data_IF_547451688071
#
_entry.id   IF_547451688071
#
_cell.length_a   1.000
_cell.length_b   1.000
_cell.length_c   1.000
_cell.angle_alpha   90.00
_cell.angle_beta   90.00
_cell.angle_gamma   90.00
#
_symmetry.space_group_name_H-M   'P 1'
#
loop_
_entity.id
_entity.type
_entity.pdbx_description
1 polymer ?
#
# COMPACT_ATOMS: atom_id res chain seq x y z
N UNK A 1 6.72 7.11 -0.81
CA UNK A 1 5.88 5.73 0.02
C UNK A 1 4.82 5.59 -1.09
N UNK A 2 4.26 4.60 -1.21
CA UNK A 2 2.71 4.66 -0.85
C UNK A 2 2.12 3.27 -0.29
N UNK A 3 1.54 3.35 0.46
CA UNK A 3 0.64 2.65 1.18
C UNK A 3 -0.15 2.24 0.83
N UNK A 4 -0.62 0.99 0.59
CA UNK A 4 -2.27 0.89 -0.24
C UNK A 4 -2.78 -0.73 0.63
N UNK A 5 -3.91 -0.26 0.68
CA UNK A 5 -4.47 -2.09 1.23
C UNK A 5 -5.79 -2.28 0.39
N UNK A 6 -5.27 -3.89 -0.23
CA UNK A 6 -6.08 -4.75 -0.94
C UNK A 6 -7.09 -4.91 0.05
N UNK A 7 -8.13 -5.44 -1.12
CA UNK A 7 -9.54 -6.24 0.11
C UNK A 7 -8.72 -7.64 0.08
N UNK A 8 -9.48 -7.98 0.86
CA UNK A 8 -8.87 -9.44 1.93
C UNK A 8 -9.04 -10.55 0.90
N UNK A 9 -9.48 -10.93 -0.26
CA UNK A 9 -10.01 -11.82 -1.07
C UNK A 9 -8.78 -11.61 -2.33
N UNK A 10 -8.61 -10.14 -2.73
CA UNK A 10 -7.03 -9.93 -3.79
C UNK A 10 -6.15 -10.74 -3.38
N UNK A 11 -6.08 -11.85 -4.30
CA UNK A 11 -4.46 -12.38 -3.93
C UNK A 11 -3.26 -11.98 -5.22
N UNK A 12 -2.24 -11.50 -5.05
CA UNK A 12 -1.17 -10.94 -5.69
C UNK A 12 0.34 -11.59 -5.24
N UNK A 13 1.24 -11.27 -6.83
CA UNK A 13 2.31 -12.16 -6.25
C UNK A 13 3.32 -10.53 -6.07
N UNK A 14 4.50 -11.12 -5.51
CA UNK A 14 5.25 -10.11 -5.82
C UNK A 14 5.25 -9.13 -6.84
N UNK A 15 5.54 -9.97 -7.85
CA UNK A 15 6.14 -9.52 -9.19
C UNK A 15 4.62 -8.67 -9.73
N UNK A 16 3.11 -8.97 -9.63
CA UNK A 16 2.40 -7.59 -9.28
C UNK A 16 2.68 -6.65 -8.44
N UNK A 17 3.17 -6.71 -7.51
CA UNK A 17 3.40 -5.52 -6.64
C UNK A 17 4.67 -4.52 -7.48
N UNK A 18 5.47 -5.40 -7.82
CA UNK A 18 6.96 -4.43 -8.69
C UNK A 18 5.79 -3.96 -10.02
N UNK A 19 5.06 -4.71 -10.72
CA UNK A 19 4.53 -4.01 -11.80
C UNK A 19 3.68 -2.82 -11.47
N UNK A 20 2.81 -2.90 -10.50
CA UNK A 20 2.13 -1.88 -10.22
C UNK A 20 2.77 -0.52 -9.33
N UNK A 21 3.63 -0.84 -8.89
CA UNK A 21 4.79 0.76 -8.47
C UNK A 21 5.05 1.03 -9.40
N UNK A 22 5.54 0.03 -10.86
CA UNK A 22 6.51 0.62 -12.05
C UNK A 22 5.41 1.75 -12.75
N UNK A 23 4.20 1.70 -12.63
CA UNK A 23 2.80 2.19 -13.48
C UNK A 23 2.67 3.32 -12.39
N UNK A 24 2.70 3.08 -11.30
CA UNK A 24 2.44 4.27 -10.38
C UNK A 24 3.76 5.84 -10.53
N UNK A 25 4.93 4.63 -10.31
CA UNK A 25 6.17 5.59 -10.99
C UNK A 25 5.98 6.42 -12.17
N UNK A 26 5.61 5.66 -13.03
CA UNK A 26 5.24 6.12 -14.55
C UNK A 26 4.90 7.23 -14.16
N UNK A 27 3.13 7.68 -13.75
CA UNK A 27 2.42 8.35 -13.33
C UNK A 27 3.13 9.42 -12.39
N UNK A 28 3.20 9.33 -11.59
CA UNK A 28 4.12 10.54 -10.57
C UNK A 28 5.42 11.20 -11.27
N UNK A 29 5.64 10.43 -12.52
CA UNK A 29 7.52 10.89 -12.80
C UNK A 29 8.18 11.11 -11.79
N UNK A 30 8.43 10.24 -10.47
CA UNK A 30 9.51 10.03 -9.53
C UNK A 30 9.62 8.29 -9.08
N UNK A 31 10.24 7.52 -8.79
CA UNK A 31 10.24 6.71 -8.22
C UNK A 31 9.18 6.33 -6.61
N UNK A 32 8.47 5.38 -6.86
CA UNK A 32 7.38 4.90 -5.83
C UNK A 32 7.54 3.32 -5.35
N UNK A 33 8.07 3.59 -3.95
CA UNK A 33 8.06 2.72 -2.71
C UNK A 33 6.30 2.35 -2.91
N UNK A 34 5.83 1.01 -3.07
CA UNK A 34 4.56 0.66 -2.98
C UNK A 34 4.57 -0.29 -1.80
N UNK A 35 3.32 -0.31 -0.78
CA UNK A 35 4.05 -0.89 0.44
C UNK A 35 2.56 -1.37 0.70
N UNK A 36 2.22 -2.36 1.14
CA UNK A 36 1.07 -3.55 1.58
C UNK A 36 1.17 -3.60 2.94
N UNK A 37 0.04 -2.20 3.23
CA UNK A 37 -0.91 -2.35 4.52
C UNK A 37 -0.36 -3.60 5.52
N UNK A 38 -0.58 -4.63 5.10
CA UNK A 38 -0.89 -5.71 5.78
C UNK A 38 0.40 -6.52 6.10
N UNK A 39 1.11 -6.41 5.06
CA UNK A 39 2.59 -6.28 5.41
C UNK A 39 3.29 -6.00 6.05
N UNK A 40 2.82 -4.12 6.28
CA UNK A 40 3.93 -3.90 7.17
C UNK A 40 3.29 -3.87 8.90
N UNK A 41 1.91 -4.12 8.58
CA UNK A 41 1.49 -3.89 9.80
C UNK A 41 2.35 -5.46 11.04
N UNK A 42 2.22 -6.47 10.14
CA UNK A 42 2.61 -7.29 10.53
C UNK A 42 4.85 -7.58 10.58
N UNK A 43 5.07 -6.74 10.21
CA UNK A 43 6.72 -6.51 9.92
C UNK A 43 7.61 -6.23 11.35
N UNK A 44 8.43 -7.02 11.33
CA UNK A 44 9.15 -7.41 12.78
C UNK A 44 9.88 -5.90 13.22
N UNK A 45 9.95 -5.38 12.37
CA UNK A 45 10.50 -4.20 12.24
C UNK A 45 9.82 -3.29 12.91
N UNK A 46 9.58 -3.23 14.48
CA UNK A 46 8.59 -1.79 14.79
C UNK A 46 9.29 -0.86 14.30
N UNK A 47 10.01 -0.03 14.41
CA UNK A 47 10.69 1.21 14.31
C UNK A 47 10.18 1.72 12.67
N UNK A 48 10.39 0.68 11.72
CA UNK A 48 10.07 1.48 10.43
C UNK A 48 8.52 1.33 10.28
N UNK A 49 7.88 -0.10 10.52
CA UNK A 49 6.64 0.17 10.89
C UNK A 49 6.01 1.29 11.60
N UNK A 50 6.71 1.88 12.54
CA UNK A 50 5.90 3.22 13.47
C UNK A 50 6.70 4.20 12.39
N UNK A 51 7.47 4.23 12.09
CA UNK A 51 8.09 5.55 11.47
C UNK A 51 6.89 5.67 9.96
N UNK A 52 6.38 4.54 9.33
CA UNK A 52 5.41 4.32 8.08
C UNK A 52 4.13 5.57 8.66
N UNK A 53 3.60 4.54 9.60
CA UNK A 53 1.96 4.72 9.71
C UNK A 53 2.16 6.30 11.34
N UNK A 54 2.91 6.62 11.74
CA UNK A 54 3.39 8.31 12.23
C UNK A 54 2.65 8.83 11.31
N UNK A 55 3.51 8.94 9.78
CA UNK A 55 3.80 9.81 8.92
C UNK A 55 2.84 9.77 7.75
N UNK A 56 1.70 8.31 7.73
CA UNK A 56 0.82 8.41 6.74
C UNK A 56 -0.05 9.43 6.63
N UNK A 57 -0.65 9.59 5.17
CA UNK A 57 -1.84 10.27 4.69
C UNK A 57 -2.73 9.70 3.93
N UNK A 58 -4.35 9.64 4.56
CA UNK A 58 -4.84 9.17 3.33
C UNK A 58 -4.87 9.89 2.12
N UNK A 59 -4.64 9.29 1.00
CA UNK A 59 -5.08 9.49 -0.38
C UNK A 59 -6.64 9.94 -0.59
N UNK A 60 -6.97 8.00 -0.47
CA UNK A 60 -7.99 7.43 -1.00
C UNK A 60 -8.76 6.44 -0.09
N UNK A 61 -9.78 6.51 0.06
CA UNK A 61 -10.61 5.38 0.71
C UNK A 61 -11.56 4.96 -0.39
N UNK A 62 -11.78 3.90 -0.83
CA UNK A 62 -12.83 3.13 -1.64
C UNK A 62 -14.07 2.72 -0.56
N UNK A 63 -15.10 4.01 -0.73
CA UNK A 63 -16.59 3.12 0.25
C UNK A 63 -16.76 1.65 -0.18
N UNK A 64 -16.79 1.52 0.79
CA UNK A 64 -17.77 0.24 0.73
C UNK A 64 -19.14 0.13 0.68
N UNK A 65 -19.69 0.21 -0.48
CA UNK A 65 -21.39 -0.17 -0.72
C UNK A 65 -21.86 -0.91 1.29
N UNK A 66 -22.92 0.08 1.45
CA UNK A 66 -23.46 -0.35 3.16
C UNK A 66 -24.37 -1.49 2.06
N UNK A 67 -24.72 -2.18 2.77
CA UNK A 67 -25.36 -3.22 1.92
C UNK A 67 -26.62 -3.21 2.85
N UNK A 68 -28.01 -2.64 2.74
CA UNK A 68 -29.19 -2.20 2.73
C UNK A 68 -29.65 -3.45 3.77
#
# INVERSE_FOLDING_TARGET
NVLVQFKPDVRYSLSDLVQRGDELKSRFGRPVDLLDRVAVERSQNYIRRKIIFDSEQVLYVAQTAVPD
#
